data_IF_656131277584
#
_entry.id   IF_656131277584
#
_cell.length_a   1.000
_cell.length_b   1.000
_cell.length_c   1.000
_cell.angle_alpha   90.00
_cell.angle_beta   90.00
_cell.angle_gamma   90.00
#
_symmetry.space_group_name_H-M   'P 1'
#
loop_
_entity.id
_entity.type
_entity.pdbx_description
1 polymer ?
#
# COMPACT_ATOMS: atom_id res chain seq x y z
N UNK A 1 -59.24 -38.51 -38.46
CA UNK A 1 -60.00 -39.79 -37.46
C UNK A 1 -60.66 -38.88 -36.29
N UNK A 2 -61.69 -39.79 -35.82
CA UNK A 2 -62.25 -39.54 -34.40
C UNK A 2 -61.16 -39.29 -33.41
N UNK A 3 -59.93 -39.55 -33.81
CA UNK A 3 -58.71 -39.32 -32.87
C UNK A 3 -58.30 -37.31 -32.58
N UNK A 4 -58.66 -37.33 -33.87
CA UNK A 4 -57.84 -35.42 -34.23
C UNK A 4 -58.66 -34.67 -33.82
N UNK A 5 -60.31 -34.94 -33.61
CA UNK A 5 -61.28 -33.87 -33.00
C UNK A 5 -61.27 -33.75 -31.68
N UNK A 6 -60.82 -35.40 -30.89
CA UNK A 6 -61.02 -35.23 -29.77
C UNK A 6 -59.40 -34.68 -29.04
N UNK A 7 -58.30 -34.53 -29.97
CA UNK A 7 -57.34 -33.72 -29.77
C UNK A 7 -57.59 -32.07 -30.04
N UNK A 8 -58.23 -31.65 -30.56
CA UNK A 8 -58.49 -30.22 -31.38
C UNK A 8 -59.64 -30.06 -30.22
N UNK A 9 -60.20 -30.70 -29.51
CA UNK A 9 -60.99 -29.95 -28.64
C UNK A 9 -60.20 -30.44 -27.09
N UNK A 10 -59.95 -30.71 -26.83
CA UNK A 10 -58.71 -31.20 -25.61
C UNK A 10 -57.81 -29.61 -25.49
N UNK A 11 -57.29 -29.56 -26.85
CA UNK A 11 -56.44 -28.54 -26.82
C UNK A 11 -57.37 -26.88 -26.61
N UNK A 12 -58.13 -27.11 -26.92
CA UNK A 12 -59.33 -26.01 -27.22
C UNK A 12 -59.96 -25.80 -25.19
N UNK A 13 -60.06 -27.14 -24.47
CA UNK A 13 -60.71 -26.69 -23.15
C UNK A 13 -59.32 -26.44 -22.21
N UNK A 14 -58.19 -26.99 -22.71
CA UNK A 14 -57.01 -26.62 -21.83
C UNK A 14 -56.50 -25.19 -22.03
N UNK A 15 -56.42 -24.20 -23.32
CA UNK A 15 -56.30 -23.34 -23.23
C UNK A 15 -56.85 -22.45 -22.60
N UNK A 16 -58.76 -22.73 -22.57
CA UNK A 16 -59.66 -21.76 -21.81
C UNK A 16 -59.74 -22.18 -20.59
N UNK A 17 -58.80 -23.33 -20.38
CA UNK A 17 -58.56 -23.92 -18.68
C UNK A 17 -57.25 -22.72 -18.28
N UNK A 18 -56.36 -23.08 -18.85
CA UNK A 18 -55.21 -21.77 -18.63
C UNK A 18 -55.79 -20.16 -18.50
N UNK A 19 -56.61 -19.69 -19.23
CA UNK A 19 -56.65 -18.43 -19.69
C UNK A 19 -57.38 -18.33 -18.21
N UNK A 20 -58.09 -18.59 -17.59
CA UNK A 20 -59.09 -18.81 -16.80
C UNK A 20 -58.10 -18.93 -15.57
N UNK A 21 -57.44 -19.69 -15.28
CA UNK A 21 -56.56 -19.90 -14.05
C UNK A 21 -55.73 -18.73 -14.02
N UNK A 22 -55.14 -18.15 -14.83
CA UNK A 22 -54.41 -16.89 -14.94
C UNK A 22 -55.05 -15.88 -14.57
N UNK A 23 -56.46 -15.47 -14.52
CA UNK A 23 -57.24 -14.36 -14.49
C UNK A 23 -57.50 -14.45 -13.14
N UNK A 24 -57.69 -15.97 -12.55
CA UNK A 24 -57.96 -16.40 -10.75
C UNK A 24 -56.82 -15.64 -10.79
N UNK A 25 -55.39 -15.89 -10.76
CA UNK A 25 -54.24 -15.82 -9.75
C UNK A 25 -54.34 -14.45 -10.08
N UNK A 26 -54.42 -13.69 -11.37
CA UNK A 26 -54.19 -12.21 -11.26
C UNK A 26 -55.15 -11.40 -10.48
N UNK A 27 -56.12 -12.03 -9.89
CA UNK A 27 -57.01 -11.56 -8.96
C UNK A 27 -56.81 -11.60 -7.41
N UNK A 28 -56.42 -12.45 -7.43
CA UNK A 28 -55.56 -13.28 -5.94
C UNK A 28 -54.79 -12.59 -5.53
N UNK A 29 -53.70 -12.13 -6.24
CA UNK A 29 -52.49 -11.24 -5.72
C UNK A 29 -52.42 -10.57 -5.14
N UNK A 30 -52.39 -9.89 -3.94
CA UNK A 30 -52.41 -9.07 -3.12
C UNK A 30 -51.41 -8.36 -4.45
N UNK A 31 -52.11 -6.62 -4.60
CA UNK A 31 -51.43 -6.02 -4.94
C UNK A 31 -50.94 -4.71 -4.22
N UNK A 32 -51.30 -5.04 -2.99
CA UNK A 32 -50.53 -4.45 -1.72
C UNK A 32 -48.95 -4.58 -1.28
N UNK A 33 -48.58 -6.23 -1.65
CA UNK A 33 -48.02 -7.09 -0.96
C UNK A 33 -47.03 -6.76 -2.02
N UNK A 34 -46.81 -6.56 -3.22
CA UNK A 34 -45.93 -6.07 -4.98
C UNK A 34 -45.61 -5.12 -4.43
N UNK A 35 -46.51 -3.98 -4.41
CA UNK A 35 -45.97 -2.10 -4.21
C UNK A 35 -45.13 -2.14 -3.08
N UNK A 36 -44.96 -2.81 -1.89
CA UNK A 36 -44.23 -2.65 -0.80
C UNK A 36 -42.65 -3.83 -0.96
N UNK A 37 -42.87 -4.43 -1.81
CA UNK A 37 -41.42 -5.14 -2.23
C UNK A 37 -41.02 -4.40 -3.29
N UNK A 38 -41.66 -3.83 -4.32
CA UNK A 38 -40.97 -2.79 -5.32
C UNK A 38 -40.12 -1.70 -4.86
N UNK A 39 -41.15 -1.22 -4.04
CA UNK A 39 -40.90 0.02 -3.16
C UNK A 39 -39.52 -0.51 -2.39
N UNK A 40 -39.29 -1.28 -1.55
CA UNK A 40 -38.11 -1.63 -0.75
C UNK A 40 -37.00 -2.06 -1.75
N UNK A 41 -37.35 -2.48 -2.88
CA UNK A 41 -36.22 -3.22 -3.99
C UNK A 41 -35.78 -1.64 -4.00
N UNK A 42 -36.36 -0.79 -4.78
CA UNK A 42 -35.98 0.43 -5.11
C UNK A 42 -35.20 1.09 -4.36
N UNK A 43 -35.48 1.24 -3.22
CA UNK A 43 -34.65 1.70 -1.95
C UNK A 43 -33.74 1.28 -2.51
N UNK A 44 -33.12 0.03 -1.90
CA UNK A 44 -32.04 -0.98 -2.46
C UNK A 44 -30.69 -0.10 -3.16
N UNK A 45 -31.31 -0.30 -4.74
CA UNK A 45 -30.85 0.36 -5.09
C UNK A 45 -30.57 1.53 -5.31
N UNK A 46 -31.04 2.51 -4.89
CA UNK A 46 -31.19 3.96 -4.37
C UNK A 46 -30.05 4.47 -3.46
N UNK A 47 -29.63 3.72 -2.47
CA UNK A 47 -28.75 3.97 -1.43
C UNK A 47 -27.34 4.09 -2.15
N UNK A 48 -26.75 5.17 -1.90
CA UNK A 48 -25.26 5.08 -2.06
C UNK A 48 -24.33 4.41 -1.88
N UNK A 49 -23.73 3.85 -2.86
CA UNK A 49 -22.61 2.87 -2.20
C UNK A 49 -21.55 3.77 -1.44
N UNK A 50 -21.49 3.21 -0.23
CA UNK A 50 -20.27 4.40 1.03
C UNK A 50 -18.73 3.68 0.48
N UNK A 51 -18.65 4.50 -0.91
CA UNK A 51 -17.16 4.38 -1.29
C UNK A 51 -16.55 5.20 -0.24
N UNK A 52 -15.86 4.10 0.97
CA UNK A 52 -14.33 4.89 1.45
C UNK A 52 -14.11 6.26 0.51
N UNK A 53 -13.90 6.99 1.65
CA UNK A 53 -13.02 8.20 0.68
C UNK A 53 -11.38 7.29 0.11
N UNK A 54 -11.02 7.69 -0.50
CA UNK A 54 -9.90 7.48 -1.39
C UNK A 54 -8.84 7.51 -0.14
N UNK A 55 -8.20 6.64 0.69
CA UNK A 55 -6.99 6.92 1.27
C UNK A 55 -5.64 8.00 1.29
N UNK A 56 -6.20 8.87 2.33
CA UNK A 56 -5.14 9.88 2.31
C UNK A 56 -3.49 9.88 1.81
N UNK A 57 -2.70 9.76 0.68
CA UNK A 57 -1.50 9.68 0.98
C UNK A 57 -0.99 10.40 2.01
N UNK A 58 0.06 9.52 2.69
CA UNK A 58 1.54 10.07 3.65
C UNK A 58 2.38 10.62 2.99
N UNK A 59 2.96 11.57 4.03
CA UNK A 59 4.14 11.88 3.25
C UNK A 59 5.44 10.49 3.45
N UNK A 60 6.39 10.04 2.27
CA UNK A 60 6.78 8.76 1.87
C UNK A 60 6.60 7.59 1.96
N UNK A 61 5.22 7.72 1.47
CA UNK A 61 3.95 6.39 1.78
C UNK A 61 3.88 5.59 2.96
N UNK A 62 4.15 6.20 4.17
CA UNK A 62 3.94 6.09 5.81
C UNK A 62 2.58 5.77 5.47
N UNK A 63 2.18 4.44 6.32
CA UNK A 63 1.03 3.51 6.80
C UNK A 63 0.03 4.71 7.96
N UNK A 64 0.95 5.33 8.67
CA UNK A 64 0.12 6.29 9.76
C UNK A 64 0.91 7.80 9.52
N UNK A 65 0.11 9.05 9.46
CA UNK A 65 0.79 10.47 9.49
C UNK A 65 1.52 10.41 10.56
N UNK A 66 2.32 11.07 10.21
CA UNK A 66 3.26 11.56 11.70
C UNK A 66 3.10 12.69 12.46
N UNK A 67 3.74 12.72 13.65
CA UNK A 67 2.97 13.66 15.19
C UNK A 67 3.33 14.82 14.19
N UNK A 68 2.84 16.37 14.59
CA UNK A 68 3.22 17.32 14.28
C UNK A 68 4.50 17.72 15.23
N UNK A 69 5.28 18.43 14.61
CA UNK A 69 6.51 18.93 14.33
C UNK A 69 8.06 17.96 14.22
N UNK A 70 7.16 16.46 13.94
CA UNK A 70 7.99 15.51 13.51
C UNK A 70 8.94 15.70 11.72
N UNK A 71 9.80 14.85 11.47
CA UNK A 71 9.71 14.94 10.38
C UNK A 71 9.76 13.51 9.53
N UNK A 72 9.20 12.84 8.01
CA UNK A 72 8.81 11.98 7.69
C UNK A 72 10.07 11.64 7.03
N UNK A 73 10.90 10.63 7.01
CA UNK A 73 11.64 9.95 6.41
C UNK A 73 11.39 8.33 6.24
N UNK A 74 12.07 7.70 4.75
CA UNK A 74 11.79 6.60 4.74
C UNK A 74 13.51 5.80 3.66
N UNK A 75 13.93 5.13 4.76
CA UNK A 75 15.11 4.41 3.58
C UNK A 75 14.49 2.85 3.41
N UNK A 76 15.03 2.62 2.11
CA UNK A 76 15.09 1.47 1.76
C UNK A 76 16.16 1.19 0.74
N UNK A 77 17.12 -0.15 1.28
CA UNK A 77 18.21 -0.56 0.37
C UNK A 77 17.51 -1.04 -0.35
N UNK A 78 18.86 -1.17 -1.56
CA UNK A 78 18.89 -2.29 -2.77
C UNK A 78 18.46 -3.36 -3.04
N UNK A 79 18.00 -4.02 -3.94
CA UNK A 79 17.26 -5.50 -3.81
C UNK A 79 17.92 -5.62 -4.93
N UNK A 80 19.32 -6.24 -5.12
CA UNK A 80 20.27 -6.81 -5.56
C UNK A 80 20.42 -5.49 -6.99
N UNK A 81 20.88 -5.81 -8.36
CA UNK A 81 21.09 -5.09 -9.47
C UNK A 81 19.49 -4.34 -9.97
N UNK A 82 18.52 -5.31 -9.70
CA UNK A 82 17.17 -5.05 -10.47
C UNK A 82 16.35 -4.15 -9.32
N UNK A 83 16.37 -3.61 -8.09
CA UNK A 83 16.01 -2.58 -6.96
C UNK A 83 16.57 -2.18 -6.71
N UNK A 84 16.65 -0.59 -7.01
CA UNK A 84 18.14 0.05 -6.73
C UNK A 84 17.39 0.97 -5.46
N UNK A 85 18.29 1.77 -4.41
CA UNK A 85 17.85 2.12 -2.95
C UNK A 85 17.20 3.16 -3.18
N UNK A 86 16.61 3.39 -2.34
CA UNK A 86 16.05 5.03 -1.88
C UNK A 86 15.79 5.62 -1.01
N UNK A 87 15.65 6.82 -0.57
CA UNK A 87 15.89 7.44 0.26
C UNK A 87 15.20 8.68 -0.32
N UNK A 88 13.52 8.78 1.27
CA UNK A 88 12.86 9.71 0.85
C UNK A 88 12.67 10.92 2.23
N UNK A 89 13.22 11.80 2.29
CA UNK A 89 13.30 12.86 3.01
C UNK A 89 11.34 13.76 2.59
N UNK A 90 10.86 13.86 3.59
CA UNK A 90 9.63 15.16 3.18
C UNK A 90 9.26 14.86 2.34
N UNK A 91 8.87 13.90 1.76
CA UNK A 91 7.68 13.34 0.64
C UNK A 91 8.89 14.18 -0.76
N UNK A 92 10.33 14.10 -0.24
CA UNK A 92 11.37 14.46 -1.45
C UNK A 92 12.22 13.17 -1.49
N UNK A 93 12.14 12.90 -2.58
CA UNK A 93 13.30 11.73 -3.05
C UNK A 93 14.52 12.02 -2.71
N UNK A 94 15.98 11.95 -2.33
CA UNK A 94 16.79 12.42 -1.79
C UNK A 94 17.46 11.69 -3.44
N UNK A 95 18.60 12.39 -3.46
CA UNK A 95 19.73 11.37 -4.77
C UNK A 95 20.76 11.00 -4.40
N UNK A 96 20.85 9.53 -4.62
CA UNK A 96 21.95 8.60 -4.38
C UNK A 96 23.09 8.61 -4.75
N UNK A 97 24.04 9.83 -4.44
CA UNK A 97 25.47 9.99 -5.20
C UNK A 97 26.01 8.96 -4.76
N UNK A 98 26.57 8.10 -5.44
CA UNK A 98 27.26 6.55 -6.11
C UNK A 98 28.51 6.72 -6.17
N UNK A 99 29.45 7.78 -6.10
CA UNK A 99 30.27 7.65 -6.90
C UNK A 99 31.88 7.45 -5.86
N UNK A 100 31.54 6.15 -5.49
CA UNK A 100 33.55 6.14 -4.88
C UNK A 100 33.75 6.73 -3.42
N UNK A 101 34.37 5.39 -3.09
CA UNK A 101 35.97 5.37 -2.30
C UNK A 101 35.76 5.90 -0.55
N UNK A 102 35.37 5.06 0.31
CA UNK A 102 35.84 5.32 1.84
C UNK A 102 36.10 6.24 2.27
N UNK A 103 37.32 6.87 1.46
CA UNK A 103 37.66 8.30 2.04
C UNK A 103 36.22 9.41 1.36
N UNK A 104 36.48 9.67 0.70
CA UNK A 104 35.49 10.40 0.08
C UNK A 104 34.13 10.53 1.14
N UNK A 105 33.56 9.12 1.29
CA UNK A 105 32.48 9.59 2.43
C UNK A 105 32.94 9.87 3.75
N UNK A 106 34.03 9.63 4.30
CA UNK A 106 34.43 10.29 5.15
C UNK A 106 34.83 11.53 5.75
N UNK A 107 35.11 11.86 4.19
CA UNK A 107 35.41 13.25 4.08
C UNK A 107 34.05 14.47 3.54
N UNK A 108 33.28 13.55 3.26
CA UNK A 108 32.10 13.84 3.39
C UNK A 108 30.96 14.15 4.40
N UNK A 109 31.30 13.02 5.71
CA UNK A 109 30.68 13.07 6.52
C UNK A 109 31.16 13.97 7.74
N UNK A 110 32.62 14.20 7.47
CA UNK A 110 33.46 15.06 8.11
C UNK A 110 33.26 16.76 7.44
N UNK A 111 32.56 17.23 6.40
CA UNK A 111 32.61 18.11 6.27
C UNK A 111 31.36 18.34 6.15
N UNK A 112 29.98 17.73 7.03
CA UNK A 112 28.85 18.20 6.86
C UNK A 112 28.54 18.95 8.35
N UNK A 113 27.54 19.75 7.82
CA UNK A 113 27.49 20.69 9.10
C UNK A 113 27.44 20.55 10.53
N UNK A 114 27.33 20.72 11.86
CA UNK A 114 26.24 20.26 12.60
C UNK A 114 24.80 20.49 12.53
N UNK A 115 24.13 20.16 13.27
CA UNK A 115 22.83 20.10 12.98
C UNK A 115 22.43 19.41 11.47
N UNK A 116 23.18 18.57 10.84
CA UNK A 116 23.19 17.72 9.69
C UNK A 116 22.30 16.53 9.99
N UNK A 117 21.12 15.82 9.41
CA UNK A 117 20.78 14.41 8.80
C UNK A 117 21.55 13.62 8.29
N UNK A 118 22.37 12.77 8.17
CA UNK A 118 22.63 11.52 7.53
C UNK A 118 22.23 10.44 7.37
N UNK A 119 21.73 10.32 6.09
CA UNK A 119 20.96 9.14 6.15
C UNK A 119 21.90 7.97 4.92
N UNK A 120 22.05 7.11 5.13
CA UNK A 120 23.17 5.90 4.58
C UNK A 120 21.98 4.98 4.18
N UNK A 121 22.20 4.43 3.33
CA UNK A 121 22.02 3.41 2.47
C UNK A 121 22.77 2.42 1.51
N UNK A 122 22.44 0.95 1.51
CA UNK A 122 23.15 0.17 0.57
C UNK A 122 22.78 -0.10 -0.94
N UNK A 123 23.04 -0.29 -1.95
CA UNK A 123 22.86 -1.01 -3.31
C UNK A 123 23.80 -1.84 -3.58
N UNK A 124 23.78 -3.00 -3.54
CA UNK A 124 24.14 -4.07 -4.48
C UNK A 124 25.57 -4.19 -3.18
N UNK A 125 26.26 -3.80 -3.62
CA UNK A 125 27.35 -4.54 -1.61
C UNK A 125 27.34 -2.52 -1.42
N UNK A 126 27.78 -2.27 -0.02
CA UNK A 126 28.65 -1.49 0.61
C UNK A 126 29.59 -2.26 1.65
N UNK A 127 30.15 -3.30 1.56
CA UNK A 127 30.76 -3.85 2.30
C UNK A 127 32.55 -4.13 1.94
N UNK A 128 32.26 -4.34 0.36
CA UNK A 128 33.91 -4.76 0.08
C UNK A 128 34.74 -3.60 0.11
N UNK A 129 34.36 -2.77 -0.15
CA UNK A 129 35.49 -1.30 -0.19
C UNK A 129 35.47 -0.71 0.64
N UNK A 130 34.67 -0.63 2.17
CA UNK A 130 34.77 0.15 2.83
C UNK A 130 35.82 -0.45 3.96
N UNK A 131 36.47 0.49 4.50
CA UNK A 131 37.93 0.61 4.99
C UNK A 131 37.47 0.88 6.53
N UNK A 132 38.16 0.42 7.11
CA UNK A 132 38.24 0.63 8.80
C UNK A 132 37.82 1.84 8.70
N UNK A 133 38.70 3.24 8.89
CA UNK A 133 38.20 4.52 9.11
C UNK A 133 36.69 5.09 8.64
N UNK A 134 36.26 4.41 7.82
CA UNK A 134 35.14 4.98 7.42
C UNK A 134 33.54 3.95 8.51
N UNK A 135 34.12 2.78 8.99
CA UNK A 135 33.41 2.05 9.74
C UNK A 135 33.17 2.88 11.29
N UNK A 136 34.33 3.29 11.49
CA UNK A 136 35.27 3.72 13.51
C UNK A 136 34.00 5.26 13.15
N UNK A 137 34.09 6.03 11.85
CA UNK A 137 33.20 6.80 11.85
C UNK A 137 31.59 6.82 12.19
N UNK A 138 31.32 5.58 11.37
CA UNK A 138 29.91 5.70 11.01
C UNK A 138 29.70 5.04 12.43
N UNK A 139 30.64 4.15 13.42
CA UNK A 139 29.68 3.82 14.45
C UNK A 139 30.45 4.87 15.60
N UNK A 140 30.68 5.91 15.27
CA UNK A 140 31.27 7.10 16.64
C UNK A 140 29.62 8.32 16.08
N UNK A 141 29.11 7.77 14.82
CA UNK A 141 27.97 8.33 14.37
C UNK A 141 26.61 7.44 15.32
N UNK A 142 26.98 6.22 16.02
CA UNK A 142 25.98 5.48 16.69
C UNK A 142 25.54 4.31 15.98
N UNK A 143 25.88 3.82 14.76
CA UNK A 143 25.77 2.48 14.31
C UNK A 143 26.41 1.59 15.41
N UNK A 144 25.56 0.44 14.94
CA UNK A 144 25.61 -0.91 15.99
C UNK A 144 26.15 -2.26 14.93
N UNK A 145 25.65 -1.85 13.78
CA UNK A 145 25.89 -3.09 12.68
C UNK A 145 26.85 -2.52 11.65
N UNK A 146 27.40 -1.54 11.71
CA UNK A 146 28.48 -1.07 10.65
C UNK A 146 29.25 -2.26 10.72
N UNK A 147 30.04 -2.93 11.49
CA UNK A 147 31.59 -3.84 11.95
C UNK A 147 30.70 -5.02 11.16
N UNK A 148 29.69 -5.68 11.29
CA UNK A 148 28.87 -6.53 10.79
C UNK A 148 28.68 -6.55 9.60
N UNK A 149 28.84 -5.74 8.72
CA UNK A 149 28.85 -5.49 7.25
C UNK A 149 29.34 -6.98 6.31
N UNK A 150 28.66 -7.22 5.61
CA UNK A 150 28.71 -8.99 4.89
C UNK A 150 28.61 -8.67 3.08
N UNK A 151 29.32 -9.20 2.66
CA UNK A 151 29.40 -9.05 1.02
C UNK A 151 27.78 -8.78 0.91
N UNK A 152 27.40 -8.06 0.01
CA UNK A 152 25.91 -8.01 -0.28
C UNK A 152 24.76 -7.79 0.83
N UNK A 153 25.34 -7.78 2.37
CA UNK A 153 24.58 -6.87 3.15
C UNK A 153 23.36 -5.81 2.86
N UNK A 154 22.28 -6.05 2.68
CA UNK A 154 21.62 -4.68 3.01
C UNK A 154 21.88 -4.61 4.25
N UNK A 155 21.97 -2.85 4.14
CA UNK A 155 21.88 -2.25 5.46
C UNK A 155 21.16 -0.32 5.20
N UNK A 156 20.26 0.02 6.17
CA UNK A 156 20.12 1.21 6.68
C UNK A 156 20.41 1.82 7.12
N UNK A 157 20.75 3.07 7.82
CA UNK A 157 21.30 3.95 8.74
C UNK A 157 20.71 5.03 9.15
N UNK A 158 20.12 5.72 9.87
CA UNK A 158 20.18 7.12 9.95
C UNK A 158 20.82 7.85 10.93
N UNK A 159 21.57 8.73 10.92
CA UNK A 159 22.97 9.68 12.17
C UNK A 159 22.25 10.60 12.02
N UNK A 160 22.91 11.75 13.10
CA UNK A 160 22.51 12.84 13.39
C UNK A 160 23.84 13.44 13.55
N UNK A 161 24.37 14.60 13.21
CA UNK A 161 26.08 15.70 13.53
C UNK A 161 25.57 16.64 14.64
N UNK A 162 25.96 16.46 15.61
CA UNK A 162 26.02 17.63 16.65
C UNK A 162 24.36 17.49 17.51
N UNK A 163 23.53 16.34 17.62
CA UNK A 163 22.17 16.09 18.32
C UNK A 163 22.11 14.67 18.23
N UNK A 164 21.06 14.23 19.22
CA UNK A 164 20.83 13.10 19.75
C UNK A 164 19.72 13.14 18.73
N UNK A 165 19.62 11.62 17.85
CA UNK A 165 18.26 10.71 17.64
C UNK A 165 17.65 10.31 18.58
N UNK A 166 16.12 10.30 18.91
CA UNK A 166 15.44 9.89 20.04
C UNK A 166 15.53 8.47 20.17
N UNK A 167 15.39 7.46 21.01
CA UNK A 167 15.74 5.97 21.05
C UNK A 167 14.28 5.51 20.42
N UNK A 168 13.17 6.06 20.05
CA UNK A 168 11.95 5.51 20.14
C UNK A 168 11.68 5.21 18.05
N UNK A 169 12.91 5.63 17.81
CA UNK A 169 13.23 5.75 16.21
C UNK A 169 13.68 4.33 15.83
N UNK A 170 13.34 3.30 14.79
CA UNK A 170 14.49 2.57 14.26
C UNK A 170 15.42 3.34 13.61
N UNK A 171 16.84 3.53 14.01
CA UNK A 171 17.84 4.27 13.53
C UNK A 171 18.77 3.55 12.38
N UNK A 172 18.49 1.84 12.19
CA UNK A 172 19.40 0.68 11.59
C UNK A 172 18.67 -0.34 11.32
N UNK A 173 19.02 -1.00 10.55
CA UNK A 173 18.65 -2.11 10.15
C UNK A 173 19.81 -2.61 9.08
N UNK A 174 19.89 -4.11 9.31
CA UNK A 174 20.49 -5.05 8.31
C UNK A 174 19.86 -6.18 7.86
#
# INVERSE_FOLDING_TARGET
SLADLVKLTGFLLASLAAWYLGYLFSAYVPKKTIKASVANLQAIGKQPVLRAPVPKRQKCDHWSPCPPGNYAYRILSGGGKAKLAKICFEDELCVIDSTDYSGEMVTFINNAPEGSLLLMVTHDDGSTRLKNDAKNLVEELGSKEIWNMKFRSSWAFIAAKGFKIPDNIQKEKV
#
